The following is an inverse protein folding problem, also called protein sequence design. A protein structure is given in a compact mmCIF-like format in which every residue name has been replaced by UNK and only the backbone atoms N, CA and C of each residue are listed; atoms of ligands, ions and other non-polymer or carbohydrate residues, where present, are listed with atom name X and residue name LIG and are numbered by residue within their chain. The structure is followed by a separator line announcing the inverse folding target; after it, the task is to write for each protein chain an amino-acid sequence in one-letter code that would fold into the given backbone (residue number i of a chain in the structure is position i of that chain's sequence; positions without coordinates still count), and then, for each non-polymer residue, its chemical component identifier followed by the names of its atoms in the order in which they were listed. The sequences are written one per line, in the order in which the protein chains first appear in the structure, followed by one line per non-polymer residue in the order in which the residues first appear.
data_IF_535337604127
#
_entry.id   IF_535337604127
#
_cell.length_a   1.000
_cell.length_b   1.000
_cell.length_c   1.000
_cell.angle_alpha   90.00
_cell.angle_beta   90.00
_cell.angle_gamma   90.00
#
_symmetry.space_group_name_H-M   'P 1'
#
loop_
_entity.id
_entity.type
_entity.pdbx_description
1 polymer ?
#
# COMPACT_ATOMS: atom_id res chain seq x y z
N UNK A 1 11.44 -3.40 10.39
CA UNK A 1 10.56 -2.53 11.53
C UNK A 1 10.65 -3.39 12.90
N UNK A 2 10.86 -2.96 14.21
CA UNK A 2 10.05 -4.20 15.05
C UNK A 2 8.82 -3.44 14.85
N UNK A 3 7.97 -4.61 15.86
CA UNK A 3 6.85 -4.65 16.28
C UNK A 3 5.84 -4.49 15.24
N UNK A 4 4.31 -4.04 15.53
CA UNK A 4 3.43 -3.90 14.67
C UNK A 4 3.20 -2.86 14.27
N UNK A 5 4.18 -2.45 13.20
CA UNK A 5 4.17 -1.62 12.67
C UNK A 5 3.15 -1.74 11.16
N UNK A 6 2.02 -0.65 10.96
CA UNK A 6 1.17 -0.31 10.13
C UNK A 6 1.37 0.53 9.15
N UNK A 7 1.71 0.24 7.81
CA UNK A 7 1.82 1.83 6.96
C UNK A 7 0.77 2.05 6.21
N UNK A 8 0.10 3.33 6.06
CA UNK A 8 -0.97 3.27 5.31
C UNK A 8 -0.59 4.66 4.05
N UNK A 9 -1.05 4.32 2.56
CA UNK A 9 -1.11 4.81 1.74
C UNK A 9 -1.75 5.16 1.40
N UNK A 10 -2.23 6.46 1.17
CA UNK A 10 -3.37 7.16 1.15
C UNK A 10 -3.83 7.58 -0.40
N UNK A 11 -2.94 7.39 -1.12
CA UNK A 11 -2.89 8.18 -2.87
C UNK A 11 -1.70 7.31 -3.26
N UNK A 12 -1.77 6.88 -4.82
CA UNK A 12 -0.71 6.61 -5.52
C UNK A 12 0.28 7.60 -5.86
N UNK A 13 0.58 8.77 -5.10
CA UNK A 13 1.39 9.83 -5.08
C UNK A 13 2.00 9.95 -3.79
N UNK A 14 3.25 10.34 -3.42
CA UNK A 14 3.72 10.64 -1.97
C UNK A 14 3.10 12.67 -1.96
N UNK A 15 2.75 12.93 -0.97
CA UNK A 15 3.12 14.36 -0.78
C UNK A 15 2.06 15.33 -1.72
N UNK A 16 2.16 16.72 -1.61
CA UNK A 16 1.18 17.77 -2.38
C UNK A 16 1.80 18.51 -3.41
N UNK A 17 1.06 18.84 -4.28
CA UNK A 17 1.71 19.53 -5.22
C UNK A 17 1.79 18.68 -6.58
N UNK A 18 2.96 18.43 -6.95
CA UNK A 18 3.55 17.83 -8.33
C UNK A 18 2.88 16.11 -8.08
N UNK A 19 1.93 15.99 -9.21
CA UNK A 19 1.90 14.37 -8.93
C UNK A 19 2.58 13.62 -9.75
N UNK A 20 3.43 14.20 -11.24
CA UNK A 20 4.47 13.23 -11.38
C UNK A 20 5.74 13.53 -10.51
N UNK A 21 5.95 14.75 -9.47
CA UNK A 21 6.89 14.20 -8.85
C UNK A 21 6.86 13.40 -7.50
N UNK A 22 5.66 13.20 -7.14
CA UNK A 22 4.87 12.57 -6.02
C UNK A 22 5.06 11.06 -6.17
N UNK A 23 4.81 10.70 -7.75
CA UNK A 23 4.99 9.56 -8.19
C UNK A 23 6.52 8.88 -7.99
N UNK A 24 7.23 9.96 -8.51
CA UNK A 24 8.86 9.81 -8.46
C UNK A 24 9.10 8.99 -6.90
N UNK A 25 8.48 10.04 -6.18
CA UNK A 25 8.94 9.89 -4.47
C UNK A 25 8.07 8.66 -4.54
N UNK A 26 7.30 8.02 -4.02
CA UNK A 26 6.58 6.83 -3.53
C UNK A 26 7.41 6.06 -4.36
N UNK A 27 7.51 6.06 -5.57
CA UNK A 27 8.19 4.59 -6.02
C UNK A 27 9.83 4.40 -5.07
N UNK A 28 10.56 5.84 -5.14
CA UNK A 28 11.71 5.46 -4.21
C UNK A 28 11.36 5.21 -3.31
N UNK A 29 11.08 5.59 -2.30
CA UNK A 29 10.32 5.23 -1.02
C UNK A 29 10.53 3.58 -0.51
N UNK A 30 9.65 3.15 -1.68
CA UNK A 30 9.16 1.87 -1.40
C UNK A 30 10.08 1.23 -2.18
N UNK A 31 11.10 1.57 -2.78
CA UNK A 31 12.40 0.48 -3.36
C UNK A 31 13.65 0.33 -2.17
N UNK A 32 13.81 1.74 -1.77
CA UNK A 32 14.40 1.50 -0.43
C UNK A 32 14.21 0.93 0.63
N UNK A 33 12.51 1.25 0.85
CA UNK A 33 12.27 0.04 2.26
C UNK A 33 12.24 -1.34 1.55
N UNK A 34 12.46 -1.71 0.40
CA UNK A 34 12.56 -3.09 -0.36
C UNK A 34 13.51 -3.24 0.18
N UNK A 35 14.80 -2.46 -0.52
CA UNK A 35 15.91 -2.99 -0.55
C UNK A 35 17.14 -3.01 0.48
N UNK A 36 16.35 -2.47 1.99
CA UNK A 36 16.91 -2.49 2.90
C UNK A 36 16.80 -3.41 3.85
N UNK A 37 15.25 -4.21 3.77
CA UNK A 37 14.44 -5.17 4.00
C UNK A 37 13.78 -4.35 5.11
N UNK A 38 13.66 -3.02 5.42
CA UNK A 38 12.94 -2.38 6.48
C UNK A 38 11.78 -2.04 6.07
N UNK A 39 11.15 -3.18 6.23
CA UNK A 39 9.37 -3.21 5.63
C UNK A 39 8.69 -2.90 7.42
N UNK A 40 7.39 -2.32 6.82
CA UNK A 40 6.24 -2.35 7.81
C UNK A 40 5.83 -4.62 7.99
N UNK A 41 4.81 -4.82 8.90
CA UNK A 41 4.28 -6.13 9.32
C UNK A 41 3.29 -5.95 8.16
N UNK A 42 2.66 -5.05 8.00
CA UNK A 42 1.31 -4.69 7.19
C UNK A 42 0.91 -3.72 6.38
N UNK A 43 0.42 -3.21 5.69
CA UNK A 43 0.36 -1.90 4.92
C UNK A 43 -1.17 -1.96 4.14
N UNK A 44 -1.67 -1.11 4.67
CA UNK A 44 -3.34 -0.80 3.57
C UNK A 44 -2.94 0.40 2.59
N UNK A 45 -4.05 0.13 1.80
CA UNK A 45 -4.34 1.08 0.46
C UNK A 45 -5.43 1.49 0.59
N UNK A 46 -5.37 3.23 0.41
CA UNK A 46 -7.04 3.84 0.15
C UNK A 46 -6.81 4.36 -0.86
N UNK A 47 -8.16 4.73 -1.12
CA UNK A 47 -8.27 5.63 -2.10
C UNK A 47 -7.56 5.74 -3.22
N UNK A 48 -6.81 6.13 -4.26
CA UNK A 48 -6.51 6.25 -5.06
C UNK A 48 -4.80 5.22 -5.15
N UNK A 49 -4.51 5.32 -3.76
CA UNK A 49 -3.19 4.03 -4.01
C UNK A 49 -3.73 2.68 -4.19
N UNK A 50 -4.92 2.27 -3.73
CA UNK A 50 -4.94 1.14 -4.47
C UNK A 50 -5.12 0.47 -6.45
N UNK A 51 -4.74 1.65 -6.75
CA UNK A 51 -4.58 1.60 -8.12
C UNK A 51 -2.73 1.02 -7.93
N UNK A 52 -2.11 0.92 -7.02
CA UNK A 52 -1.20 0.80 -7.07
C UNK A 52 -0.65 -0.80 -7.26
N UNK A 53 -1.39 -1.79 -6.73
CA UNK A 53 -2.05 -3.06 -5.94
C UNK A 53 -2.24 -3.93 -8.07
N UNK A 54 -2.52 -3.24 -8.94
CA UNK A 54 -3.50 -3.54 -9.78
C UNK A 54 -2.54 -3.60 -11.20
N UNK A 55 -2.93 -4.64 -12.11
CA UNK A 55 -2.42 -4.54 -13.33
C UNK A 55 -2.32 -3.16 -14.37
N UNK A 56 -1.13 -3.20 -14.62
CA UNK A 56 -0.51 -2.16 -15.09
C UNK A 56 0.14 -0.84 -14.39
N UNK A 57 -0.05 -0.87 -13.17
CA UNK A 57 0.86 0.00 -12.00
C UNK A 57 2.18 -0.24 -11.84
N UNK A 58 3.16 0.62 -12.58
CA UNK A 58 4.41 0.56 -12.54
C UNK A 58 5.06 0.47 -11.51
N UNK A 59 4.17 0.00 -9.85
CA UNK A 59 5.32 -0.01 -8.70
C UNK A 59 4.71 -1.64 -8.93
N UNK A 60 4.11 -2.07 -9.33
CA UNK A 60 3.65 -3.61 -9.15
C UNK A 60 4.80 -4.42 -9.07
N UNK A 61 5.68 -4.65 -9.41
CA UNK A 61 6.52 -5.56 -9.07
C UNK A 61 7.35 -5.43 -7.84
N UNK A 62 7.71 -4.15 -7.51
CA UNK A 62 7.98 -4.05 -6.05
C UNK A 62 7.42 -4.07 -5.09
N UNK A 63 6.11 -4.20 -5.42
CA UNK A 63 4.77 -4.73 -4.15
C UNK A 63 4.67 -6.18 -4.10
N UNK A 64 4.56 -6.70 -5.13
CA UNK A 64 4.75 -8.19 -5.38
C UNK A 64 6.03 -8.74 -4.81
N UNK A 65 7.10 -8.07 -4.81
CA UNK A 65 8.30 -8.49 -4.14
C UNK A 65 8.19 -8.33 -2.65
N UNK A 66 7.67 -7.26 -1.87
CA UNK A 66 7.76 -6.88 -0.81
C UNK A 66 6.34 -7.84 -0.05
N UNK A 67 5.32 -8.20 -1.18
CA UNK A 67 4.41 -9.03 -0.37
C UNK A 67 5.13 -10.58 0.39
N UNK A 68 6.01 -11.14 -0.91
CA UNK A 68 6.87 -12.26 -1.08
C UNK A 68 7.27 -12.86 0.10
N UNK A 69 7.87 -11.13 0.91
CA UNK A 69 8.89 -11.44 1.91
C UNK A 69 7.74 -11.43 3.35
N UNK A 70 6.75 -11.48 3.10
CA UNK A 70 6.05 -11.82 4.10
C UNK A 70 4.96 -10.51 4.52
N UNK A 71 5.03 -9.28 4.32
CA UNK A 71 4.19 -8.32 4.40
C UNK A 71 2.61 -8.19 3.72
N UNK A 72 1.79 -8.62 5.18
CA UNK A 72 0.44 -8.33 4.76
C UNK A 72 -0.24 -6.97 3.99
N UNK A 73 -0.67 -7.15 2.84
CA UNK A 73 -1.03 -5.71 2.01
C UNK A 73 -2.92 -6.29 2.16
N UNK A 74 -3.82 -4.93 2.55
CA UNK A 74 -4.68 -5.02 2.17
C UNK A 74 -5.33 -3.73 1.42
N UNK A 75 -5.91 -3.58 0.73
CA UNK A 75 -6.58 -3.06 -0.44
C UNK A 75 -7.94 -2.17 0.22
N UNK A 76 -8.47 -1.52 0.06
CA UNK A 76 -9.92 -0.47 0.54
C UNK A 76 -11.00 -1.39 -0.97
N UNK A 77 -11.45 -2.64 -0.16
CA UNK A 77 -12.80 -2.81 -1.48
C UNK A 77 -13.33 -1.51 -2.05
N UNK A 78 -14.05 -0.83 -0.97
CA UNK A 78 -15.11 0.53 -1.56
C UNK A 78 -14.19 1.05 -2.48
N UNK A 79 -12.81 1.54 -2.00
CA UNK A 79 -12.33 2.12 -3.39
C UNK A 79 -11.76 1.18 -4.47
N UNK A 80 -11.75 -0.22 -4.70
CA UNK A 80 -11.42 -0.87 -5.80
C UNK A 80 -12.89 -0.80 -6.84
N UNK A 81 -13.60 -0.91 -6.09
CA UNK A 81 -14.97 -0.86 -6.55
C UNK A 81 -15.39 0.84 -6.94
N UNK A 82 -15.09 1.39 -6.32
CA UNK A 82 -15.27 3.21 -7.38
C UNK A 82 -14.60 3.42 -8.16
N UNK A 83 -13.39 2.71 -8.34
CA UNK A 83 -12.45 2.55 -9.48
C UNK A 83 -12.78 1.54 -10.45
N UNK A 84 -13.64 0.74 -10.29
CA UNK A 84 -13.76 -0.35 -11.51
C UNK A 84 -12.78 -1.32 -11.50
N UNK A 85 -11.65 -1.29 -10.72
CA UNK A 85 -10.60 -2.59 -10.42
C UNK A 85 -10.23 -3.32 -9.62
N UNK A 86 -11.56 -3.90 -9.14
CA UNK A 86 -11.84 -5.01 -8.24
C UNK A 86 -11.28 -6.47 -8.84
N UNK A 87 -11.22 -6.72 -9.69
CA UNK A 87 -10.57 -7.67 -10.37
C UNK A 87 -10.15 -8.00 -11.28
N UNK A 88 -8.96 -6.97 -10.93
CA UNK A 88 -7.44 -6.27 -11.41
C UNK A 88 -6.52 -6.46 -10.32
N UNK A 89 -6.40 -7.15 -9.07
CA UNK A 89 -5.79 -6.60 -8.41
C UNK A 89 -4.76 -8.02 -8.42
N UNK A 90 -3.64 -7.63 -8.03
CA UNK A 90 -2.11 -8.36 -8.45
C UNK A 90 -1.49 -8.55 -7.32
N UNK A 91 -0.90 -8.01 -6.49
CA UNK A 91 -1.03 -7.70 -5.07
C UNK A 91 -2.10 -7.76 -4.05
N UNK A 92 -1.22 -7.85 -2.75
CA UNK A 92 -2.52 -7.70 -1.43
C UNK A 92 -3.51 -8.92 -1.87
N UNK A 93 -4.52 -8.20 -0.95
CA UNK A 93 -5.75 -9.14 -0.87
C UNK A 93 -6.76 -7.69 -0.78
N UNK A 94 -8.37 -7.73 -1.03
CA UNK A 94 -9.06 -6.86 -0.95
C UNK A 94 -9.71 -6.45 0.49
N UNK A 95 -9.80 -5.85 1.27
CA UNK A 95 -10.60 -5.96 2.35
C UNK A 95 -11.91 -4.95 2.89
N UNK A 96 -12.41 -4.71 4.03
CA UNK A 96 -13.27 -4.15 4.36
C UNK A 96 -12.45 -3.18 5.44
N UNK A 97 -13.65 -1.93 5.66
CA UNK A 97 -12.92 -0.89 6.41
C UNK A 97 -12.80 -1.31 7.63
N UNK A 98 -14.30 -2.43 8.45
CA UNK A 98 -13.80 -3.28 9.29
C UNK A 98 -12.41 -3.78 9.69
N UNK A 99 -11.70 -4.60 8.55
CA UNK A 99 -10.48 -5.12 8.45
C UNK A 99 -9.67 -4.48 8.80
N UNK A 100 -9.79 -3.02 8.09
CA UNK A 100 -9.09 -1.95 8.07
C UNK A 100 -8.85 -1.45 9.67
N UNK A 101 -9.95 -1.50 10.20
CA UNK A 101 -10.09 -0.79 11.44
C UNK A 101 -9.56 -1.21 12.65
N UNK A 102 -9.88 -3.16 12.44
CA UNK A 102 -8.97 -3.96 13.55
C UNK A 102 -7.35 -4.10 13.31
N UNK A 103 -7.15 -3.62 12.22
CA UNK A 103 -5.35 -3.66 11.60
C UNK A 103 -4.93 -2.25 12.44
N UNK A 104 -5.60 -1.24 12.16
CA UNK A 104 -5.18 -0.33 12.82
C UNK A 104 -5.18 -0.08 14.33
N UNK A 105 -6.08 -0.45 15.08
CA UNK A 105 -6.24 -0.97 16.63
C UNK A 105 -4.91 -1.94 17.25
N UNK A 106 -5.00 -3.10 16.43
CA UNK A 106 -3.70 -3.76 16.73
C UNK A 106 -2.27 -3.31 16.48
N UNK A 107 -2.14 -2.13 16.08
CA UNK A 107 -0.75 -1.58 15.76
C UNK A 107 0.27 -0.72 16.73
N UNK A 108 1.14 -1.00 16.90
CA UNK A 108 2.04 -0.70 17.67
C UNK A 108 2.31 0.92 17.27
N UNK A 109 2.57 0.92 15.73
CA UNK A 109 3.40 2.13 15.30
C UNK A 109 2.39 2.55 14.00
N UNK A 110 1.96 4.00 13.37
CA UNK A 110 1.07 3.62 11.93
C UNK A 110 2.47 4.34 11.30
N UNK A 111 2.61 4.27 10.81
CA UNK A 111 3.27 5.63 9.11
C UNK A 111 2.23 5.92 8.40
N UNK A 112 1.70 6.86 7.83
CA UNK A 112 0.62 7.39 6.97
C UNK A 112 1.67 8.45 5.77
N UNK A 113 1.46 7.94 4.79
CA UNK A 113 2.19 8.36 3.79
C UNK A 113 1.04 9.51 2.85
#
# INVERSE_FOLDING_TARGET
MANNTLLQVTKDYMGEGSEELGHKLLANYFTIRNNDNNLPKIMVFFNSAVKLLVEGSPCLDIFKEIEAKGVKMISCKTCLNHFGILDKVQAGTPGTMVDIISLQDEADRIITL
#
